data_IF_265825621329
#
_entry.id   IF_265825621329
#
_cell.length_a   1.000
_cell.length_b   1.000
_cell.length_c   1.000
_cell.angle_alpha   90.00
_cell.angle_beta   90.00
_cell.angle_gamma   90.00
#
_symmetry.space_group_name_H-M   'P 1'
#
loop_
_entity.id
_entity.type
_entity.pdbx_description
1 polymer ?
#
# COMPACT_ATOMS: atom_id res chain seq x y z
N UNK A 1 1.02 -29.53 -6.97
CA UNK A 1 1.55 -30.01 -6.15
C UNK A 1 1.71 -30.22 -4.93
N UNK A 2 2.16 -28.73 -4.70
CA UNK A 2 1.67 -27.94 -3.24
C UNK A 2 0.67 -28.09 -2.69
N UNK A 3 0.06 -27.74 -3.38
CA UNK A 3 -1.39 -27.48 -2.61
C UNK A 3 -2.34 -28.68 -2.14
N UNK A 4 -1.66 -30.02 -3.06
CA UNK A 4 -2.28 -31.09 -2.57
C UNK A 4 -1.62 -31.46 -1.45
N UNK A 5 -0.44 -31.22 -1.01
CA UNK A 5 0.24 -31.74 0.28
C UNK A 5 -0.44 -30.75 1.47
N UNK A 6 -0.80 -29.27 0.83
CA UNK A 6 -0.92 -28.58 2.13
C UNK A 6 -2.57 -28.73 2.85
N UNK A 7 -3.34 -29.37 1.60
CA UNK A 7 -4.64 -29.46 2.25
C UNK A 7 -4.66 -30.79 2.97
N UNK A 8 -4.42 -31.85 2.12
CA UNK A 8 -3.66 -33.38 3.00
C UNK A 8 -3.35 -32.75 4.30
N UNK A 9 -2.40 -32.18 4.65
CA UNK A 9 -1.97 -31.51 5.77
C UNK A 9 -2.58 -30.88 7.17
N UNK A 10 -3.87 -30.13 6.40
CA UNK A 10 -4.90 -29.39 6.98
C UNK A 10 -5.88 -30.43 7.65
N UNK A 11 -6.08 -31.23 6.31
CA UNK A 11 -6.93 -32.67 6.52
C UNK A 11 -7.13 -33.30 7.59
N UNK A 12 -5.57 -33.36 7.91
CA UNK A 12 -4.55 -34.86 8.71
C UNK A 12 -5.12 -33.56 9.90
N UNK A 13 -4.72 -32.45 10.20
CA UNK A 13 -4.30 -31.99 11.40
C UNK A 13 -6.14 -31.72 12.23
N UNK A 14 -6.95 -31.40 11.30
CA UNK A 14 -8.25 -31.68 11.69
C UNK A 14 -8.88 -32.49 11.94
N UNK A 15 -8.47 -33.91 11.25
CA UNK A 15 -8.96 -34.94 11.39
C UNK A 15 -8.44 -35.88 13.18
N UNK A 16 -7.39 -35.00 13.16
CA UNK A 16 -6.18 -35.65 14.60
C UNK A 16 -6.50 -34.90 15.50
N UNK A 17 -7.19 -33.33 15.46
CA UNK A 17 -7.36 -32.86 16.78
C UNK A 17 -8.86 -32.62 16.51
N UNK A 18 -10.03 -33.04 15.62
CA UNK A 18 -11.42 -33.10 15.86
C UNK A 18 -11.59 -33.95 17.04
N UNK A 19 -11.75 -35.28 17.06
CA UNK A 19 -11.74 -36.02 18.63
C UNK A 19 -11.50 -35.68 20.28
N UNK A 20 -9.89 -34.87 19.71
CA UNK A 20 -9.75 -34.33 21.20
C UNK A 20 -10.15 -32.57 21.60
N UNK A 21 -10.97 -32.08 20.86
CA UNK A 21 -11.14 -31.02 20.76
C UNK A 21 -12.65 -30.78 21.23
N UNK A 22 -13.73 -31.98 21.20
CA UNK A 22 -15.21 -32.43 21.28
C UNK A 22 -15.57 -31.37 22.10
N UNK A 23 -14.78 -30.23 22.90
CA UNK A 23 -16.05 -29.81 23.98
C UNK A 23 -15.96 -27.79 24.24
N UNK A 24 -14.74 -27.41 22.88
CA UNK A 24 -14.70 -26.37 22.73
C UNK A 24 -14.37 -25.90 21.83
N UNK A 25 -15.06 -24.97 20.82
CA UNK A 25 -15.24 -24.38 19.44
C UNK A 25 -14.57 -22.80 19.51
N UNK A 26 -13.99 -22.74 20.50
CA UNK A 26 -12.45 -21.29 20.48
C UNK A 26 -11.67 -22.14 20.16
N UNK A 27 -11.35 -23.57 20.30
CA UNK A 27 -10.15 -24.08 20.30
C UNK A 27 -9.90 -24.25 18.82
N UNK A 28 -11.13 -24.78 18.06
CA UNK A 28 -11.13 -25.05 16.25
C UNK A 28 -10.75 -23.41 15.48
N UNK A 29 -11.45 -22.45 16.20
CA UNK A 29 -11.33 -21.29 15.52
C UNK A 29 -9.82 -20.21 16.12
N UNK A 30 -9.35 -21.02 16.94
CA UNK A 30 -7.72 -20.28 17.54
C UNK A 30 -6.82 -21.13 16.76
N UNK A 31 -7.05 -22.56 16.28
CA UNK A 31 -6.20 -23.15 15.69
C UNK A 31 -6.53 -22.67 13.84
N UNK A 32 -7.39 -22.37 13.57
CA UNK A 32 -7.91 -21.87 12.21
C UNK A 32 -7.04 -20.53 12.29
N UNK A 33 -7.22 -19.77 12.96
CA UNK A 33 -6.63 -18.49 12.51
C UNK A 33 -4.74 -18.69 13.31
N UNK A 34 -4.15 -19.61 13.97
CA UNK A 34 -3.08 -19.85 14.17
C UNK A 34 -2.38 -20.28 12.78
N UNK A 35 -2.92 -21.43 11.72
CA UNK A 35 -2.57 -21.65 10.99
C UNK A 35 -2.93 -20.88 9.74
N UNK A 36 -3.68 -19.82 9.87
CA UNK A 36 -3.71 -18.01 9.08
C UNK A 36 -2.34 -17.69 9.47
N UNK A 37 -1.84 -17.24 10.44
CA UNK A 37 -0.52 -16.91 10.81
C UNK A 37 0.46 -17.28 11.02
N UNK A 38 0.07 -19.10 10.39
CA UNK A 38 1.61 -19.57 10.05
C UNK A 38 1.94 -20.38 8.56
N UNK A 39 0.79 -19.80 7.93
CA UNK A 39 1.03 -19.43 6.47
C UNK A 39 -0.36 -18.56 5.83
N UNK A 40 1.22 -17.51 5.83
CA UNK A 40 0.33 -15.96 5.49
C UNK A 40 0.82 -15.81 3.33
N UNK A 41 1.44 -17.28 3.15
CA UNK A 41 1.61 -17.13 2.02
C UNK A 41 0.68 -17.49 0.84
N UNK A 42 -0.53 -17.77 1.57
CA UNK A 42 -1.97 -18.29 -0.14
C UNK A 42 -3.21 -17.26 0.02
N UNK A 43 -2.64 -15.90 0.84
CA UNK A 43 -3.79 -15.05 0.18
C UNK A 43 -3.36 -14.24 -1.27
N UNK A 44 -3.92 -14.22 -2.29
CA UNK A 44 -3.61 -13.47 -3.79
C UNK A 44 -4.22 -12.04 -3.20
N UNK A 45 -4.52 -12.29 -2.47
CA UNK A 45 -5.62 -10.50 -1.90
C UNK A 45 -4.63 -10.48 -0.52
N UNK A 46 -4.56 -8.92 -0.41
CA UNK A 46 -3.81 -8.27 0.50
C UNK A 46 -3.83 -6.82 1.13
N UNK A 47 -3.95 -6.43 2.32
CA UNK A 47 -3.41 -5.07 2.90
C UNK A 47 -2.73 -4.84 3.59
N UNK A 48 -1.87 -3.88 3.29
CA UNK A 48 -0.87 -2.96 3.80
C UNK A 48 -0.84 -1.55 4.04
N UNK A 49 -0.08 -1.68 5.60
CA UNK A 49 -0.29 0.29 6.26
C UNK A 49 -0.05 0.59 7.08
N UNK A 50 1.01 1.76 6.60
CA UNK A 50 2.37 2.29 7.62
C UNK A 50 1.08 3.29 7.51
N UNK A 51 1.62 4.44 9.19
CA UNK A 51 1.01 5.85 9.57
C UNK A 51 2.61 6.22 10.16
N UNK A 52 2.64 7.22 9.59
CA UNK A 52 4.21 8.16 9.75
C UNK A 52 3.64 9.55 10.01
N UNK A 53 4.39 9.99 11.27
CA UNK A 53 4.10 11.28 11.98
C UNK A 53 4.40 12.33 11.25
N UNK A 54 3.86 13.24 11.04
CA UNK A 54 4.30 14.80 9.61
C UNK A 54 4.03 15.87 11.12
N UNK A 55 5.02 16.85 11.14
CA UNK A 55 5.17 18.45 11.79
C UNK A 55 4.70 19.33 10.65
N UNK A 56 5.13 18.96 9.47
CA UNK A 56 4.32 20.31 8.73
C UNK A 56 2.48 19.97 8.57
N UNK A 57 2.13 21.56 8.28
CA UNK A 57 0.58 21.28 8.43
C UNK A 57 0.10 20.53 7.23
N UNK A 58 -0.78 19.65 7.80
CA UNK A 58 -1.76 18.76 7.28
C UNK A 58 -2.05 19.08 6.12
N UNK A 59 -2.68 20.08 6.04
CA UNK A 59 -3.38 20.79 4.34
C UNK A 59 -2.19 21.13 3.36
N UNK A 60 -1.04 21.65 3.59
CA UNK A 60 0.16 21.60 2.94
C UNK A 60 0.53 20.28 2.57
N UNK A 61 0.53 19.45 3.45
CA UNK A 61 1.34 18.09 2.84
C UNK A 61 0.03 17.61 2.07
N UNK A 62 -1.20 17.41 2.18
CA UNK A 62 -2.11 16.82 1.66
C UNK A 62 -2.41 17.87 0.51
N UNK A 63 -2.29 18.97 -0.10
CA UNK A 63 -2.38 19.55 -1.04
C UNK A 63 -0.59 19.22 -1.86
N UNK A 64 -0.07 19.12 -1.03
CA UNK A 64 1.57 18.66 -2.43
C UNK A 64 0.98 17.50 -2.98
N UNK A 65 0.71 16.66 -2.08
CA UNK A 65 0.01 15.72 -2.41
C UNK A 65 -0.89 15.09 -3.54
N UNK A 66 -1.47 16.27 -3.88
CA UNK A 66 -3.15 15.98 -4.41
C UNK A 66 -2.76 17.28 -5.86
N UNK A 67 -2.10 18.27 -5.34
CA UNK A 67 -1.89 19.65 -6.27
C UNK A 67 -0.68 19.93 -6.80
N UNK A 68 0.26 19.22 -6.42
CA UNK A 68 1.56 19.43 -6.70
C UNK A 68 2.10 17.91 -6.78
N UNK A 69 1.83 17.20 -7.09
CA UNK A 69 2.83 15.86 -7.05
C UNK A 69 3.77 16.11 -8.26
N UNK A 70 4.19 16.87 -9.04
CA UNK A 70 4.60 16.84 -10.70
C UNK A 70 6.24 17.51 -10.09
N UNK A 71 6.72 18.26 -8.61
CA UNK A 71 7.11 18.52 -7.80
C UNK A 71 7.75 17.46 -7.26
N UNK A 72 7.51 16.00 -6.89
CA UNK A 72 8.46 15.17 -5.92
C UNK A 72 8.93 14.74 -6.49
N UNK A 73 9.89 14.46 -7.83
CA UNK A 73 10.09 14.34 -8.17
C UNK A 73 11.86 14.96 -7.74
N UNK A 74 11.93 15.95 -7.72
CA UNK A 74 12.83 17.38 -7.19
C UNK A 74 12.93 17.53 -5.63
N UNK A 75 12.09 16.70 -4.70
CA UNK A 75 11.99 16.96 -3.62
C UNK A 75 12.45 15.44 -2.91
N UNK A 76 12.06 13.97 -3.18
CA UNK A 76 12.06 12.58 -2.67
C UNK A 76 12.99 12.27 -3.47
N UNK A 77 13.88 11.51 -2.73
CA UNK A 77 15.68 11.27 -3.03
C UNK A 77 14.72 9.58 -4.33
N UNK A 78 13.82 8.86 -3.65
CA UNK A 78 13.51 7.66 -4.20
C UNK A 78 12.77 8.09 -5.72
N UNK A 79 12.17 9.11 -5.85
CA UNK A 79 11.31 9.44 -7.09
C UNK A 79 12.55 10.43 -8.05
N UNK A 80 12.67 9.23 -9.47
CA UNK A 80 13.85 9.82 -10.14
C UNK A 80 13.13 10.46 -11.77
N UNK A 81 11.88 10.04 -11.47
CA UNK A 81 11.30 10.99 -12.67
C UNK A 81 9.54 10.84 -12.79
N UNK A 82 8.83 11.38 -13.12
CA UNK A 82 7.60 11.68 -13.25
C UNK A 82 7.24 12.77 -14.61
N UNK A 83 5.92 11.90 -15.17
CA UNK A 83 5.67 12.78 -16.77
C UNK A 83 3.87 12.64 -16.59
N UNK A 84 3.60 13.47 -17.09
CA UNK A 84 2.11 13.48 -17.61
C UNK A 84 2.24 12.28 -19.31
N UNK A 85 1.62 10.92 -18.55
CA UNK A 85 1.35 10.35 -19.99
C UNK A 85 0.31 10.50 -21.08
N UNK A 86 -0.76 10.19 -20.26
CA UNK A 86 -2.24 11.18 -20.42
C UNK A 86 -3.05 11.92 -20.05
N UNK A 87 -3.87 13.56 -20.64
CA UNK A 87 -4.65 14.40 -20.11
C UNK A 87 -4.01 15.39 -20.14
N UNK A 88 -4.44 16.43 -20.05
CA UNK A 88 -3.89 17.86 -20.15
C UNK A 88 -3.37 18.28 -18.35
N UNK A 89 -4.24 17.80 -17.56
CA UNK A 89 -3.88 18.02 -16.31
C UNK A 89 -3.58 16.92 -15.31
N UNK A 90 -2.34 17.43 -14.48
CA UNK A 90 -2.29 15.90 -13.62
C UNK A 90 -2.81 15.62 -12.87
N UNK A 91 -3.58 16.63 -12.09
CA UNK A 91 -4.48 16.17 -11.12
C UNK A 91 -5.89 15.93 -11.16
N UNK A 92 -6.31 15.93 -12.53
CA UNK A 92 -7.58 15.23 -12.80
C UNK A 92 -7.65 13.90 -12.77
N UNK A 93 -8.97 13.81 -11.60
CA UNK A 93 -9.24 12.32 -11.19
C UNK A 93 -10.08 11.82 -12.29
N UNK A 94 -9.41 10.53 -12.59
CA UNK A 94 -9.80 9.87 -13.68
C UNK A 94 -9.48 9.81 -15.07
N UNK A 95 -8.72 11.27 -15.24
CA UNK A 95 -8.66 12.05 -16.78
C UNK A 95 -7.80 12.20 -16.63
N UNK A 96 -6.30 11.67 -16.00
CA UNK A 96 -5.09 11.73 -16.30
C UNK A 96 -4.21 10.60 -15.53
N UNK A 97 -3.31 10.22 -16.62
CA UNK A 97 -2.08 9.05 -16.07
C UNK A 97 -1.04 9.50 -16.11
N UNK A 98 -0.68 8.96 -15.40
CA UNK A 98 0.79 9.66 -14.78
C UNK A 98 1.71 8.23 -15.15
N UNK A 99 3.02 8.86 -15.31
CA UNK A 99 4.16 7.61 -15.84
C UNK A 99 5.38 8.27 -14.63
N UNK A 100 5.59 7.17 -13.51
CA UNK A 100 6.65 7.17 -12.57
C UNK A 100 7.74 6.45 -13.14
N UNK A 101 8.93 6.56 -12.39
CA UNK A 101 10.32 6.06 -12.17
C UNK A 101 10.72 6.20 -10.81
N UNK A 102 10.87 5.29 -10.19
CA UNK A 102 11.25 5.27 -8.67
C UNK A 102 11.98 4.15 -8.41
N UNK A 103 12.18 4.22 -7.30
CA UNK A 103 13.14 2.96 -6.23
C UNK A 103 12.47 2.13 -5.10
N UNK A 104 11.94 0.97 -5.06
CA UNK A 104 11.46 0.54 -4.85
C UNK A 104 13.00 -1.18 -4.28
N UNK A 105 12.98 -1.40 -2.81
CA UNK A 105 13.89 -2.28 -2.18
C UNK A 105 15.27 -1.90 -3.00
N UNK A 106 15.59 -0.94 -2.99
CA UNK A 106 17.03 -0.42 -4.36
C UNK A 106 16.98 -0.70 -5.44
N UNK A 107 16.06 -1.66 -6.11
CA UNK A 107 15.75 -1.38 -7.74
C UNK A 107 14.55 -0.27 -8.25
N UNK A 108 15.30 -0.11 -9.46
CA UNK A 108 14.45 0.80 -9.92
C UNK A 108 13.56 -0.18 -10.80
N UNK A 109 11.76 1.06 -10.21
CA UNK A 109 10.68 0.37 -10.65
C UNK A 109 9.91 1.63 -11.34
N UNK A 110 9.03 0.88 -12.30
CA UNK A 110 8.39 1.81 -13.35
C UNK A 110 6.74 1.44 -13.34
N UNK A 111 5.79 2.74 -12.74
CA UNK A 111 4.24 2.22 -13.12
C UNK A 111 3.84 3.34 -13.55
N UNK A 112 2.41 2.93 -14.10
CA UNK A 112 1.65 4.55 -14.36
C UNK A 112 1.07 4.38 -13.23
N UNK A 113 -0.02 5.12 -12.95
CA UNK A 113 -0.85 5.60 -12.11
C UNK A 113 -2.18 6.34 -12.46
N UNK A 114 -3.10 6.32 -12.19
CA UNK A 114 -4.07 7.45 -11.99
C UNK A 114 -4.62 7.85 -10.70
N UNK A 115 -5.53 8.54 -10.30
CA UNK A 115 -6.24 8.82 -9.49
C UNK A 115 -7.23 8.69 -9.64
N UNK A 116 -8.19 7.71 -8.83
CA UNK A 116 -9.18 7.47 -9.25
C UNK A 116 -10.38 8.11 -7.85
N UNK A 117 -9.99 8.82 -6.73
CA UNK A 117 -11.09 9.33 -6.15
C UNK A 117 -10.01 10.31 -5.22
N UNK A 118 -10.60 12.02 -4.67
CA UNK A 118 -9.96 12.71 -3.58
C UNK A 118 -11.33 12.73 -3.00
N UNK A 119 -11.45 12.68 -1.64
CA UNK A 119 -12.26 13.54 -0.68
C UNK A 119 -11.17 14.65 0.20
N UNK A 120 -11.50 16.16 0.03
CA UNK A 120 -10.81 16.73 0.74
C UNK A 120 -11.37 17.59 1.79
N UNK A 121 -12.49 16.45 2.22
CA UNK A 121 -12.71 16.92 3.52
C UNK A 121 -11.80 16.16 4.66
N UNK A 122 -11.70 14.98 4.20
CA UNK A 122 -11.19 14.06 5.13
C UNK A 122 -9.92 13.44 4.75
N UNK A 123 -9.41 14.48 3.81
CA UNK A 123 -8.01 14.28 3.31
C UNK A 123 -7.30 13.40 2.76
N UNK A 124 -8.17 12.54 1.92
CA UNK A 124 -7.66 11.21 1.79
C UNK A 124 -8.18 10.90 -0.08
N UNK A 125 -7.09 10.64 -0.80
CA UNK A 125 -6.90 10.50 -2.37
C UNK A 125 -6.25 8.80 -2.55
N UNK A 126 -6.89 8.50 -3.47
CA UNK A 126 -6.74 7.11 -4.15
C UNK A 126 -6.56 7.05 -5.17
N UNK A 127 -5.42 6.05 -5.11
CA UNK A 127 -4.60 6.22 -6.41
C UNK A 127 -4.24 5.01 -7.18
N UNK A 128 -4.94 4.16 -8.00
CA UNK A 128 -4.71 2.69 -9.20
C UNK A 128 -3.59 3.22 -9.98
N UNK A 129 -2.41 2.15 -9.30
CA UNK A 129 -1.47 1.64 -9.89
C UNK A 129 -1.37 0.30 -10.83
N UNK A 130 -0.60 0.93 -12.09
CA UNK A 130 -0.93 -0.45 -13.35
C UNK A 130 0.39 -0.20 -14.37
N UNK A 131 0.64 -0.91 -15.06
CA UNK A 131 1.38 -1.35 -16.18
C UNK A 131 2.71 -1.34 -15.41
N UNK A 132 3.79 -1.31 -16.50
CA UNK A 132 5.59 -1.45 -15.89
C UNK A 132 5.79 -3.03 -14.85
N UNK A 133 6.35 -2.70 -13.98
CA UNK A 133 6.67 -3.37 -13.18
C UNK A 133 5.72 -3.98 -12.37
N UNK A 134 4.78 -3.43 -11.99
CA UNK A 134 3.26 -3.25 -11.32
C UNK A 134 2.38 -5.05 -11.73
N UNK A 135 1.58 -4.39 -12.79
CA UNK A 135 1.17 -5.60 -13.59
C UNK A 135 1.74 -7.13 -13.67
N UNK A 136 3.02 -6.86 -13.67
CA UNK A 136 4.04 -8.06 -13.97
C UNK A 136 3.77 -9.21 -11.83
N UNK A 137 3.49 -8.34 -10.92
CA UNK A 137 3.40 -8.54 -9.95
C UNK A 137 1.47 -9.15 -9.38
N UNK A 138 1.50 -7.85 -9.87
CA UNK A 138 -0.33 -7.47 -9.24
C UNK A 138 -1.43 -7.63 -10.33
N UNK A 139 -2.28 -7.87 -10.19
CA UNK A 139 -3.60 -7.63 -11.44
C UNK A 139 -3.67 -6.45 -10.52
N UNK A 140 -4.28 -6.12 -9.40
CA UNK A 140 -4.77 -4.57 -8.80
C UNK A 140 -3.62 -4.21 -7.63
N UNK A 141 -3.44 -2.93 -7.67
CA UNK A 141 -3.10 -2.28 -7.00
C UNK A 141 -3.29 -0.72 -6.63
N UNK A 142 -3.50 -0.76 -5.25
CA UNK A 142 -4.51 0.76 -5.06
C UNK A 142 -3.81 0.94 -4.01
N UNK A 143 -3.25 2.16 -3.95
CA UNK A 143 -2.40 3.14 -2.73
C UNK A 143 -3.57 4.14 -2.28
N UNK A 144 -3.97 3.61 -1.25
CA UNK A 144 -5.06 5.29 -0.20
C UNK A 144 -3.64 5.47 0.48
N UNK A 145 -4.24 7.18 0.44
CA UNK A 145 -3.43 7.95 1.02
C UNK A 145 -4.20 9.16 1.89
N UNK A 146 -4.37 8.81 2.98
CA UNK A 146 -4.66 9.58 3.96
C UNK A 146 -3.95 10.75 5.29
N UNK A 147 -4.65 12.01 5.10
CA UNK A 147 -3.85 12.33 6.43
C UNK A 147 -4.80 13.00 7.34
N UNK A 148 -4.11 12.27 8.28
CA UNK A 148 -5.42 13.11 9.96
C UNK A 148 -4.62 13.82 10.75
N UNK A 149 -5.47 14.66 11.31
CA UNK A 149 -5.14 16.09 11.96
C UNK A 149 -5.34 15.19 13.53
N UNK A 150 -4.48 15.50 14.28
CA UNK A 150 -4.31 15.23 15.59
C UNK A 150 -4.89 16.47 16.14
N UNK A 151 -5.97 17.11 16.38
CA UNK A 151 -6.69 18.35 17.07
C UNK A 151 -6.55 18.90 18.13
N UNK A 152 -5.29 17.48 19.22
CA UNK A 152 -5.32 18.53 20.65
C UNK A 152 -3.78 18.42 20.87
N UNK A 153 -2.84 18.09 19.73
CA UNK A 153 -1.03 18.94 19.54
C UNK A 153 -0.86 19.60 18.28
N UNK A 154 -1.70 19.83 17.58
CA UNK A 154 -1.40 20.41 16.48
C UNK A 154 -0.22 19.75 15.40
N UNK A 155 -0.01 18.08 15.95
CA UNK A 155 0.40 17.24 15.25
C UNK A 155 -0.44 16.65 13.94
N UNK A 156 0.23 16.26 12.88
CA UNK A 156 -0.18 15.13 11.79
C UNK A 156 0.15 13.60 11.42
N UNK A 157 -0.67 13.16 11.01
CA UNK A 157 0.49 12.00 10.27
C UNK A 157 -0.40 11.36 9.25
N UNK A 158 0.67 11.07 8.52
CA UNK A 158 0.36 10.49 7.01
C UNK A 158 0.32 9.22 7.29
N UNK A 159 -1.01 8.84 6.62
CA UNK A 159 -1.70 6.69 6.67
C UNK A 159 -1.42 6.72 4.87
N UNK A 160 -0.68 5.57 4.90
CA UNK A 160 -0.69 4.80 3.60
C UNK A 160 -1.20 3.19 3.56
N UNK A 161 -2.09 3.37 2.89
CA UNK A 161 -2.75 1.49 2.53
C UNK A 161 -2.44 1.00 1.26
N UNK A 162 -1.67 0.17 1.09
CA UNK A 162 -1.83 -0.79 -0.22
C UNK A 162 -2.88 -1.55 -0.49
N UNK A 163 -3.88 -1.78 -1.34
CA UNK A 163 -4.83 -2.68 -1.35
C UNK A 163 -4.34 -3.68 -2.78
N UNK A 164 -3.45 -4.61 -2.30
CA UNK A 164 -3.42 -5.49 -3.50
C UNK A 164 -4.03 -7.23 -3.89
N UNK A 165 -3.71 -7.28 -5.33
CA UNK A 165 -4.39 -8.91 -5.69
C UNK A 165 -3.37 -9.33 -6.74
N UNK A 166 -2.25 -10.40 -5.61
CA UNK A 166 -1.28 -10.64 -6.78
C UNK A 166 -1.67 -11.67 -7.99
N UNK A 167 -0.35 -11.74 -8.99
CA UNK A 167 -0.63 -12.59 -9.79
C UNK A 167 -0.79 -14.19 -9.71
N UNK A 168 -0.24 -15.08 -8.80
CA UNK A 168 0.11 -16.12 -8.00
C UNK A 168 0.85 -15.58 -6.34
N UNK A 169 0.71 -16.75 -6.21
CA UNK A 169 0.88 -17.51 -4.72
C UNK A 169 2.71 -17.16 -4.62
N UNK A 170 3.47 -16.92 -5.53
CA UNK A 170 5.27 -17.24 -5.53
C UNK A 170 4.93 -15.50 -5.63
N UNK A 171 4.32 -14.46 -5.73
CA UNK A 171 4.77 -13.42 -5.33
C UNK A 171 4.82 -12.61 -4.34
N UNK A 172 5.37 -12.25 -3.85
CA UNK A 172 5.36 -11.32 -2.93
C UNK A 172 4.58 -10.52 -2.32
N UNK A 173 4.07 -10.14 -1.04
CA UNK A 173 3.48 -9.25 -0.85
C UNK A 173 4.15 -7.60 -1.01
N UNK A 174 3.64 -6.57 -1.52
CA UNK A 174 4.50 -4.88 -1.53
C UNK A 174 5.33 -4.25 -0.38
N UNK A 175 5.42 -5.17 0.36
CA UNK A 175 6.54 -4.51 1.49
C UNK A 175 7.39 -3.18 1.44
N UNK A 176 8.29 -3.54 0.20
CA UNK A 176 9.13 -2.40 -0.09
C UNK A 176 8.53 -1.42 -0.83
N UNK A 177 7.33 -1.03 -0.43
CA UNK A 177 6.24 0.01 -0.70
C UNK A 177 6.10 0.71 0.70
N UNK A 178 6.22 0.14 1.79
CA UNK A 178 6.00 0.64 3.57
C UNK A 178 7.45 1.53 3.75
N UNK A 179 8.17 0.83 2.97
CA UNK A 179 9.95 1.86 3.38
C UNK A 179 9.88 3.11 2.21
N UNK A 180 9.47 2.87 1.00
CA UNK A 180 9.41 4.07 -0.03
C UNK A 180 8.78 4.90 0.49
N UNK A 181 7.63 4.29 1.42
CA UNK A 181 6.53 5.45 1.48
C UNK A 181 6.51 6.47 2.86
N UNK A 182 7.50 5.37 3.86
CA UNK A 182 8.43 6.03 5.21
C UNK A 182 9.21 7.51 4.44
N UNK A 183 10.33 7.04 3.86
CA UNK A 183 10.98 7.75 3.33
C UNK A 183 10.47 9.03 2.64
N UNK A 184 9.28 8.87 1.49
CA UNK A 184 8.94 9.64 0.87
C UNK A 184 8.01 10.35 1.72
N UNK A 185 7.41 10.34 2.89
CA UNK A 185 6.59 11.32 4.04
C UNK A 185 7.76 12.37 4.37
N UNK A 186 9.39 11.34 4.76
CA UNK A 186 9.88 12.09 5.44
C UNK A 186 10.94 13.06 4.23
N UNK A 187 10.73 12.76 3.48
CA UNK A 187 11.36 14.15 2.20
C UNK A 187 10.46 15.45 2.03
N UNK A 188 8.88 14.86 1.95
CA UNK A 188 8.15 15.89 2.00
C UNK A 188 7.72 16.37 3.15
N UNK A 189 7.73 16.08 4.27
CA UNK A 189 8.00 16.89 5.65
C UNK A 189 8.85 17.80 5.87
N UNK A 190 10.26 17.16 5.46
CA UNK A 190 11.64 18.30 5.54
C UNK A 190 11.52 19.09 4.61
N UNK A 191 10.88 19.10 3.40
CA UNK A 191 10.43 20.23 2.42
C UNK A 191 9.66 21.11 2.77
N UNK A 192 8.90 20.82 3.10
CA UNK A 192 7.57 21.72 3.52
C UNK A 192 7.98 22.67 5.13
N UNK A 193 9.23 22.24 5.66
CA UNK A 193 9.43 23.00 6.83
C UNK A 193 10.43 23.90 6.75
N UNK A 194 11.21 23.82 5.51
CA UNK A 194 11.90 24.45 5.47
C UNK A 194 11.26 25.79 4.19
N UNK A 195 9.99 25.28 3.41
CA UNK A 195 9.48 26.49 2.17
C UNK A 195 8.32 27.31 2.79
#
# INVERSE_FOLDING_TARGET
>A
MKYAFIFLLVLAVEQILSPILDHNVNYVARLVILLEIVFPEMALTGKLSTEIAIHSPASKFFDLVTKKMHHVQNICERVHAGKLHEGDDWHSVGGSVKHWTYVIDGKVTTSKETIESIDEKNKIVIFKLFDGDIDQRYKAFKVIFQVIENNNNGSGSAKWIVEYEKVNDDVEAPYGYMEYFDKFTKDIDAHLLEA
#
